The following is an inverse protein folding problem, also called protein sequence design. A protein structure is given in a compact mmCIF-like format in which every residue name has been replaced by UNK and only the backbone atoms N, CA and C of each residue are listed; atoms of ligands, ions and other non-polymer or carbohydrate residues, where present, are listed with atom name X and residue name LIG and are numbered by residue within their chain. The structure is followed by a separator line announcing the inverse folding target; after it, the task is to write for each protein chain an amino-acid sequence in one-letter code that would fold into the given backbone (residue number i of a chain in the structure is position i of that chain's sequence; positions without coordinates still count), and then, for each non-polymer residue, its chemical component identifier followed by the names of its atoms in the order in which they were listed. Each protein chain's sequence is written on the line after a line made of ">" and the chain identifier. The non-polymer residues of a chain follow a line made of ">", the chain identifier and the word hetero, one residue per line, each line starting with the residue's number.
data_IF_051346970120
#
_entry.id   IF_051346970120
#
_cell.length_a   1.000
_cell.length_b   1.000
_cell.length_c   1.000
_cell.angle_alpha   90.00
_cell.angle_beta   90.00
_cell.angle_gamma   90.00
#
_symmetry.space_group_name_H-M   'P 1'
#
loop_
_entity.id
_entity.type
_entity.pdbx_description
1 polymer ?
#
# COMPACT_ATOMS: atom_id res chain seq x y z
N UNK A 1 -46.83 28.90 14.20
CA UNK A 1 -45.47 28.53 14.19
C UNK A 1 -44.09 28.11 14.71
N UNK A 2 -44.52 26.63 15.48
CA UNK A 2 -43.76 25.75 16.01
C UNK A 2 -43.41 24.59 15.07
N UNK A 3 -44.56 24.24 14.04
CA UNK A 3 -43.90 23.72 13.38
C UNK A 3 -43.28 23.87 12.08
N UNK A 4 -43.18 24.75 11.91
CA UNK A 4 -42.50 25.04 10.45
C UNK A 4 -40.62 25.44 10.89
N UNK A 5 -40.85 25.56 12.01
CA UNK A 5 -39.03 25.42 13.01
C UNK A 5 -38.42 24.22 12.75
N UNK A 6 -39.26 23.23 13.49
CA UNK A 6 -39.07 21.66 13.56
C UNK A 6 -38.84 20.98 12.25
N UNK A 7 -39.64 21.45 10.93
CA UNK A 7 -39.29 20.61 9.89
C UNK A 7 -38.51 21.38 9.56
N UNK A 8 -37.66 22.39 8.95
CA UNK A 8 -36.70 23.17 8.71
C UNK A 8 -35.51 22.22 9.37
N UNK A 9 -35.45 22.32 11.01
CA UNK A 9 -34.39 21.80 11.24
C UNK A 9 -34.54 20.03 10.95
N UNK A 10 -35.76 19.09 10.39
CA UNK A 10 -35.33 17.99 10.08
C UNK A 10 -35.10 17.97 8.37
N UNK A 11 -35.49 18.75 7.93
CA UNK A 11 -35.01 18.62 6.95
C UNK A 11 -33.42 19.21 6.37
N UNK A 12 -32.91 19.65 7.28
CA UNK A 12 -31.47 20.70 7.45
C UNK A 12 -30.43 18.96 8.05
N UNK A 13 -31.15 18.66 8.75
CA UNK A 13 -30.61 17.22 9.51
C UNK A 13 -30.62 15.83 8.10
N UNK A 14 -31.92 15.63 7.74
CA UNK A 14 -31.59 14.95 6.41
C UNK A 14 -30.95 15.44 5.14
N UNK A 15 -30.72 16.37 4.88
CA UNK A 15 -29.40 16.90 3.83
C UNK A 15 -27.97 16.90 4.62
N UNK A 16 -27.90 17.07 5.66
CA UNK A 16 -26.71 16.56 6.95
C UNK A 16 -26.16 15.50 6.29
N UNK A 17 -27.31 13.97 7.00
CA UNK A 17 -27.22 12.72 7.07
C UNK A 17 -26.55 12.35 5.43
N UNK A 18 -27.33 12.98 4.82
CA UNK A 18 -27.33 12.44 3.22
C UNK A 18 -25.79 12.95 2.68
N UNK A 19 -25.34 14.14 2.78
CA UNK A 19 -24.13 14.98 2.45
C UNK A 19 -22.87 13.77 3.36
N UNK A 20 -22.96 13.43 4.81
CA UNK A 20 -21.97 12.41 5.14
C UNK A 20 -21.91 11.05 5.19
N UNK A 21 -23.55 10.45 4.07
CA UNK A 21 -23.72 9.45 3.26
C UNK A 21 -22.52 9.13 2.17
N UNK A 22 -22.54 9.88 1.70
CA UNK A 22 -21.92 10.32 0.43
C UNK A 22 -20.20 10.09 0.45
N UNK A 23 -19.92 11.20 1.53
CA UNK A 23 -18.29 11.35 2.25
C UNK A 23 -18.32 9.77 2.41
N UNK A 24 -18.63 9.24 3.03
CA UNK A 24 -18.54 7.88 3.62
C UNK A 24 -18.05 6.85 2.36
N UNK A 25 -19.26 7.05 1.46
CA UNK A 25 -18.97 5.71 0.45
C UNK A 25 -17.59 6.19 -0.38
N UNK A 26 -17.63 7.61 -0.46
CA UNK A 26 -16.20 7.98 -1.09
C UNK A 26 -14.97 7.93 -0.45
N UNK A 27 -14.87 8.34 1.02
CA UNK A 27 -13.76 7.60 1.50
C UNK A 27 -13.45 5.90 1.93
N UNK A 28 -14.99 4.97 1.66
CA UNK A 28 -14.75 3.68 1.76
C UNK A 28 -14.32 3.19 0.27
N UNK A 29 -14.56 3.90 -1.05
CA UNK A 29 -14.17 3.46 -1.91
C UNK A 29 -12.63 4.02 -2.06
N UNK A 30 -12.04 5.10 -1.94
CA UNK A 30 -10.79 5.63 -1.24
C UNK A 30 -10.02 4.82 -0.77
N UNK A 31 -10.10 4.04 0.42
CA UNK A 31 -9.54 2.54 1.15
C UNK A 31 -9.71 1.70 0.59
N UNK A 32 -10.62 1.25 0.13
CA UNK A 32 -10.74 -0.11 -0.84
C UNK A 32 -9.69 0.25 -1.89
N UNK A 33 -10.10 0.93 -3.04
CA UNK A 33 -8.63 1.18 -3.92
C UNK A 33 -7.27 0.79 -3.00
N UNK A 34 -7.00 1.97 -2.43
CA UNK A 34 -5.78 1.84 -2.19
C UNK A 34 -5.27 0.96 -1.81
N UNK A 35 -6.39 -0.28 -0.63
CA UNK A 35 -6.01 -1.39 0.07
C UNK A 35 -6.00 -2.12 -0.81
N UNK A 36 -6.25 -2.50 -2.41
CA UNK A 36 -6.23 -3.39 -3.60
C UNK A 36 -4.51 -3.12 -4.11
N UNK A 37 -4.41 -2.03 -4.60
CA UNK A 37 -3.02 -1.97 -5.42
C UNK A 37 -1.89 -1.86 -3.86
N UNK A 38 -1.95 -1.63 -2.68
CA UNK A 38 -0.90 -2.06 -1.87
C UNK A 38 -1.05 -3.29 -1.73
N UNK A 39 -1.76 -4.15 -1.63
CA UNK A 39 -2.10 -5.56 -1.53
C UNK A 39 -1.44 -5.97 -3.07
N UNK A 40 -1.58 -5.45 -3.88
CA UNK A 40 -0.81 -6.06 -4.96
C UNK A 40 0.76 -6.20 -5.14
N UNK A 41 1.05 -4.79 -4.74
CA UNK A 41 2.46 -4.44 -4.34
C UNK A 41 3.39 -5.61 -3.86
N UNK A 42 2.23 -5.61 -2.57
CA UNK A 42 2.87 -6.59 -1.53
C UNK A 42 2.80 -8.03 -1.58
N UNK A 43 2.07 -8.56 -2.50
CA UNK A 43 1.95 -9.70 -2.96
C UNK A 43 3.16 -10.04 -4.07
N UNK A 44 3.21 -9.13 -4.60
CA UNK A 44 4.59 -9.35 -5.80
C UNK A 44 5.83 -9.34 -5.46
N UNK A 45 6.03 -8.44 -3.80
CA UNK A 45 7.28 -8.04 -3.18
C UNK A 45 7.36 -9.54 -2.30
N UNK A 46 6.15 -10.03 -1.95
CA UNK A 46 6.20 -11.22 -1.02
C UNK A 46 6.76 -10.86 0.01
N UNK A 47 5.57 -9.84 0.75
CA UNK A 47 5.80 -9.31 2.15
C UNK A 47 5.11 -9.83 2.91
N UNK A 48 4.96 -9.95 4.54
CA UNK A 48 4.59 -10.76 5.20
C UNK A 48 3.26 -9.95 5.31
N UNK A 49 2.28 -11.01 4.87
CA UNK A 49 0.58 -10.70 5.65
C UNK A 49 0.05 -9.54 4.79
N UNK A 50 0.20 -9.83 3.45
CA UNK A 50 -0.22 -8.51 2.74
C UNK A 50 -1.40 -8.22 2.57
N UNK A 51 -2.78 -9.11 3.25
CA UNK A 51 -4.25 -8.93 3.03
C UNK A 51 -4.19 -7.82 4.34
N UNK A 52 -3.03 -7.53 5.13
CA UNK A 52 -3.30 -6.06 5.98
C UNK A 52 -3.70 -5.28 5.48
N UNK A 53 -3.44 -4.90 4.23
CA UNK A 53 -3.33 -4.12 3.38
C UNK A 53 -5.11 -3.40 3.36
N UNK A 54 -6.16 -4.35 4.19
CA UNK A 54 -7.45 -4.25 4.38
C UNK A 54 -7.80 -3.82 5.47
N UNK A 55 -7.29 -3.65 6.29
CA UNK A 55 -7.32 -3.50 7.58
C UNK A 55 -6.57 -1.80 8.37
N UNK A 56 -8.01 -1.09 8.71
CA UNK A 56 -7.55 -0.05 9.38
C UNK A 56 -6.23 -0.16 9.91
N UNK A 57 -4.74 0.67 9.66
CA UNK A 57 -3.96 0.75 10.40
C UNK A 57 -2.46 -0.06 9.88
N UNK A 58 -3.47 -1.48 9.22
CA UNK A 58 -2.16 -2.75 8.61
C UNK A 58 -1.92 -2.20 7.07
N UNK A 59 -2.53 -0.88 6.40
CA UNK A 59 -1.90 -0.14 5.71
C UNK A 59 0.02 -0.28 6.46
N UNK A 60 0.03 0.74 7.50
CA UNK A 60 1.20 1.14 8.15
C UNK A 60 1.92 0.12 8.03
N UNK A 61 1.67 -1.06 8.64
CA UNK A 61 2.44 -2.45 8.76
C UNK A 61 3.42 -2.72 7.39
N UNK A 62 2.15 -2.75 6.25
CA UNK A 62 2.75 -2.71 4.88
C UNK A 62 3.90 -1.61 4.19
N UNK A 63 3.40 -0.81 4.67
CA UNK A 63 4.52 0.43 4.01
C UNK A 63 5.75 0.29 5.23
N UNK A 64 5.25 0.28 6.13
CA UNK A 64 6.45 0.17 6.87
C UNK A 64 7.59 -1.15 6.88
N UNK A 65 7.15 -2.37 5.87
CA UNK A 65 7.73 -3.33 5.00
C UNK A 65 8.44 -2.79 4.53
N UNK A 66 8.10 -1.87 3.79
CA UNK A 66 8.69 -0.68 2.30
C UNK A 66 9.81 -0.89 2.59
N UNK A 67 9.74 -0.01 4.13
CA UNK A 67 11.01 1.13 4.64
C UNK A 67 12.36 -0.06 5.32
N UNK A 68 11.76 -0.64 5.58
CA UNK A 68 12.62 -1.79 6.19
C UNK A 68 13.89 -2.56 5.02
N UNK A 69 13.08 -2.84 4.14
CA UNK A 69 13.40 -3.46 2.86
C UNK A 69 15.59 -3.32 3.01
N UNK A 70 15.86 -4.15 3.11
CA UNK A 70 17.21 -5.00 2.93
C UNK A 70 16.36 -6.43 2.80
N UNK A 71 15.91 -6.22 1.32
CA UNK A 71 14.98 -7.17 0.30
C UNK A 71 15.99 -8.16 -0.15
N UNK A 72 16.77 -9.30 0.89
CA UNK A 72 17.33 -10.78 0.75
C UNK A 72 16.09 -11.60 0.89
N UNK A 73 15.96 -12.50 0.09
CA UNK A 73 15.00 -13.87 -0.30
C UNK A 73 13.61 -13.84 0.65
N UNK A 74 12.67 -14.57 0.07
CA UNK A 74 11.58 -14.87 0.44
C UNK A 74 11.74 -16.29 1.35
N UNK A 75 11.10 -15.88 2.50
CA UNK A 75 11.59 -16.37 3.80
C UNK A 75 12.52 -16.36 4.85
N UNK A 76 13.44 -15.03 4.39
CA UNK A 76 14.16 -14.60 5.29
C UNK A 76 13.90 -13.59 6.31
N UNK A 77 12.48 -13.53 6.51
CA UNK A 77 12.17 -12.11 6.44
C UNK A 77 12.46 -11.74 8.14
N UNK A 78 13.00 -11.33 9.19
CA UNK A 78 13.52 -10.70 9.92
C UNK A 78 12.61 -9.71 9.86
N UNK A 79 11.43 -9.21 10.65
CA UNK A 79 11.21 -7.80 10.32
C UNK A 79 11.22 -6.87 11.65
N UNK A 80 11.78 -6.06 10.76
CA UNK A 80 12.73 -4.70 11.68
C UNK A 80 11.09 -4.11 11.96
N UNK A 81 11.20 -3.62 13.57
CA UNK A 81 9.10 -3.48 13.89
C UNK A 81 9.28 -2.47 13.48
N UNK A 82 9.37 -1.59 12.59
CA UNK A 82 8.92 0.14 11.88
C UNK A 82 7.72 -0.09 11.50
N UNK A 83 7.37 -1.14 10.12
CA UNK A 83 5.79 -1.28 10.60
C UNK A 83 4.98 -1.54 11.80
N UNK A 84 5.37 -2.44 12.78
CA UNK A 84 5.14 -2.76 13.77
C UNK A 84 4.87 -1.79 14.89
N UNK A 85 5.61 -0.11 14.79
CA UNK A 85 5.82 0.90 15.22
C UNK A 85 5.11 1.62 14.65
N UNK A 86 4.77 1.87 13.48
CA UNK A 86 3.79 3.26 13.00
C UNK A 86 2.10 2.49 13.81
N UNK A 87 2.47 0.98 13.61
CA UNK A 87 0.49 0.28 13.82
C UNK A 87 0.35 1.15 15.26
N UNK A 88 1.29 0.45 16.25
CA UNK A 88 1.29 0.70 17.76
C UNK A 88 1.68 2.68 17.81
N UNK A 89 2.03 3.01 16.70
CA UNK A 89 2.12 4.53 17.22
C UNK A 89 0.41 5.24 16.27
N UNK A 90 -0.04 4.49 15.50
CA UNK A 90 -1.26 4.78 14.75
C UNK A 90 -2.31 4.52 15.67
N UNK A 91 -2.77 3.47 16.64
CA UNK A 91 -3.27 3.18 17.50
C UNK A 91 -3.04 3.95 18.79
N UNK A 92 -1.88 4.39 19.47
CA UNK A 92 -1.86 4.69 20.40
C UNK A 92 -2.20 6.28 20.20
N UNK A 93 -2.29 6.81 19.02
CA UNK A 93 -2.82 8.16 18.78
C UNK A 93 -4.57 8.16 18.35
N UNK A 94 -4.60 7.08 18.12
CA UNK A 94 -6.46 6.59 17.68
C UNK A 94 -6.71 6.69 19.56
N UNK A 95 -6.22 5.98 20.22
CA UNK A 95 -6.84 5.92 21.55
C UNK A 95 -6.75 7.17 22.54
N UNK A 96 -5.86 8.18 22.09
CA UNK A 96 -5.71 9.46 22.93
C UNK A 96 -7.04 10.08 22.52
N UNK A 97 -8.38 10.32 22.43
CA UNK A 97 -9.51 10.85 22.61
C UNK A 97 -9.17 11.70 21.15
N UNK A 98 -8.65 11.90 20.47
CA UNK A 98 -8.13 12.76 19.40
C UNK A 98 -9.55 13.60 18.71
N UNK A 99 -10.22 14.43 18.09
CA UNK A 99 -11.37 14.67 17.58
C UNK A 99 -11.40 13.65 16.07
N UNK A 100 -12.86 13.37 16.13
CA UNK A 100 -12.46 12.92 14.14
C UNK A 100 -11.26 13.40 13.40
N UNK A 101 -11.35 15.26 13.43
CA UNK A 101 -10.93 15.58 12.82
C UNK A 101 -9.45 15.63 12.84
N UNK A 102 -8.71 15.44 13.77
CA UNK A 102 -7.41 15.44 14.29
C UNK A 102 -6.50 13.86 14.08
N UNK A 103 -7.98 12.68 14.12
CA UNK A 103 -7.77 11.04 13.59
C UNK A 103 -7.77 11.62 12.05
N UNK A 104 -8.56 11.92 11.76
CA UNK A 104 -8.65 12.01 9.92
C UNK A 104 -6.93 12.52 9.38
N UNK A 105 -6.73 13.78 10.35
CA UNK A 105 -5.47 14.32 9.99
C UNK A 105 -4.11 13.53 9.64
N UNK A 106 -4.19 13.09 11.07
CA UNK A 106 -3.11 12.26 11.87
C UNK A 106 -3.01 10.64 10.79
N UNK A 107 -4.07 9.89 10.67
CA UNK A 107 -4.56 8.99 9.75
C UNK A 107 -3.41 9.33 8.63
N UNK A 108 -3.58 10.42 7.98
CA UNK A 108 -3.10 10.52 6.56
C UNK A 108 -2.27 11.28 6.44
N UNK A 109 -1.39 11.60 7.00
CA UNK A 109 0.11 12.15 7.77
C UNK A 109 0.98 10.93 8.03
N UNK A 110 0.38 9.72 9.00
CA UNK A 110 1.14 8.76 9.01
C UNK A 110 1.48 7.57 8.04
N UNK A 111 0.05 7.56 7.41
CA UNK A 111 -0.05 6.58 6.09
C UNK A 111 0.61 7.48 5.06
N UNK A 112 1.16 8.48 5.08
CA UNK A 112 2.13 9.42 4.04
C UNK A 112 3.43 8.88 4.30
N UNK A 113 4.10 9.20 5.96
CA UNK A 113 5.19 8.47 6.17
C UNK A 113 5.25 7.02 5.89
N UNK A 114 4.17 6.56 6.34
CA UNK A 114 4.42 4.90 5.84
C UNK A 114 5.03 4.30 4.29
N UNK A 115 4.53 5.22 3.29
CA UNK A 115 4.52 4.96 2.36
C UNK A 115 5.99 5.80 1.66
N UNK A 116 6.84 6.34 2.59
CA UNK A 116 7.82 6.65 1.39
C UNK A 116 8.81 5.74 1.34
N UNK A 117 8.69 4.68 1.88
CA UNK A 117 9.68 3.14 1.38
C UNK A 117 9.18 2.96 0.00
N UNK A 118 7.62 2.63 -0.11
CA UNK A 118 7.16 2.30 -1.23
C UNK A 118 7.28 3.59 -2.21
N UNK A 119 6.89 4.50 -1.89
CA UNK A 119 7.72 5.74 -3.11
C UNK A 119 8.83 6.31 -3.57
N UNK A 120 9.97 5.64 -2.60
CA UNK A 120 11.02 5.97 -3.10
C UNK A 120 11.38 4.65 -3.55
N UNK A 121 11.09 3.28 -3.56
CA UNK A 121 11.06 2.02 -3.99
C UNK A 121 10.78 2.48 -5.53
N UNK A 122 9.47 3.08 -5.90
CA UNK A 122 9.08 3.94 -7.21
C UNK A 122 10.06 4.53 -7.91
N UNK A 123 10.47 5.56 -7.51
CA UNK A 123 10.88 6.24 -8.23
C UNK A 123 12.87 6.40 -7.96
N UNK A 124 12.77 5.55 -7.08
CA UNK A 124 14.21 4.71 -6.85
C UNK A 124 15.24 6.57 -6.74
N UNK A 125 14.90 7.15 -5.83
CA UNK A 125 15.17 8.28 -5.03
C UNK A 125 14.82 8.75 -4.19
N UNK A 126 15.39 8.70 -2.69
CA UNK A 126 14.60 8.98 -1.56
C UNK A 126 14.33 10.38 -1.55
N UNK A 127 14.62 11.89 -1.39
CA UNK A 127 14.31 12.70 -1.51
C UNK A 127 12.53 12.83 -2.62
N UNK A 128 12.25 12.43 -3.42
CA UNK A 128 11.25 12.50 -4.41
C UNK A 128 10.30 11.50 -3.43
N UNK A 129 10.60 10.47 -3.31
CA UNK A 129 9.73 9.39 -2.47
C UNK A 129 9.01 10.57 -1.04
N UNK A 130 10.25 10.98 -0.44
CA UNK A 130 9.90 12.08 0.42
C UNK A 130 8.54 13.25 -0.25
N UNK A 131 9.13 13.88 -0.86
CA UNK A 131 8.13 14.66 -1.65
C UNK A 131 6.35 14.46 -2.25
N UNK A 132 6.64 12.88 -2.75
CA UNK A 132 5.54 11.99 -3.02
C UNK A 132 5.06 11.86 -1.46
N UNK A 133 5.60 11.76 -0.45
CA UNK A 133 4.59 11.36 0.88
C UNK A 133 3.66 12.69 0.91
N UNK A 134 4.62 14.20 0.96
CA UNK A 134 4.29 15.10 1.80
C UNK A 134 3.18 15.55 0.22
N UNK A 135 3.14 15.26 -0.93
CA UNK A 135 2.19 15.49 -1.86
C UNK A 135 0.71 14.58 -1.54
N UNK A 136 1.29 12.91 -0.84
CA UNK A 136 -0.03 12.58 -0.80
C UNK A 136 -0.44 13.20 0.40
N UNK A 137 0.15 13.20 1.96
CA UNK A 137 -0.57 13.69 2.62
C UNK A 137 -1.15 15.30 2.22
N UNK A 138 -1.23 16.46 1.12
CA UNK A 138 -2.07 17.60 0.53
C UNK A 138 -2.77 17.06 -0.12
N UNK A 139 -2.87 15.87 -0.34
CA UNK A 139 -3.90 15.65 -1.31
C UNK A 139 -4.79 14.35 -0.61
N UNK A 140 -4.88 14.38 0.46
CA UNK A 140 -5.73 13.81 1.43
C UNK A 140 -5.93 11.75 1.18
N UNK A 141 -4.82 11.43 0.36
CA UNK A 141 -3.96 9.94 0.18
C UNK A 141 -4.00 9.80 -0.97
N UNK A 142 -4.90 10.44 -1.78
CA UNK A 142 -5.05 10.26 -3.64
C UNK A 142 -3.77 10.18 -4.29
N UNK A 143 -2.51 10.32 -3.56
CA UNK A 143 -2.02 10.59 -4.38
C UNK A 143 -1.07 9.36 -4.32
N UNK A 144 -1.03 8.12 -3.23
CA UNK A 144 -0.69 6.85 -2.85
C UNK A 144 -1.52 6.22 -3.52
N UNK A 145 -3.01 6.20 -4.20
CA UNK A 145 -3.38 5.17 -4.98
C UNK A 145 -3.15 5.24 -6.23
N UNK A 146 -2.41 6.57 -7.10
CA UNK A 146 -1.66 6.64 -8.45
C UNK A 146 -0.39 5.95 -8.43
N UNK A 147 0.42 6.14 -7.65
CA UNK A 147 1.41 5.31 -7.01
C UNK A 147 1.73 4.39 -6.99
N UNK A 148 0.65 3.74 -6.08
CA UNK A 148 0.48 1.98 -5.71
C UNK A 148 -0.01 1.66 -6.90
N UNK A 149 -0.76 2.06 -8.34
CA UNK A 149 -1.52 1.83 -9.19
C UNK A 149 0.31 1.54 -10.38
N UNK A 150 0.91 2.69 -10.60
CA UNK A 150 1.89 2.53 -11.50
C UNK A 150 2.69 1.44 -11.10
N UNK A 151 3.03 1.43 -9.50
CA UNK A 151 4.19 0.75 -8.87
C UNK A 151 4.07 -0.53 -8.94
N UNK A 152 2.41 -1.19 -8.45
CA UNK A 152 1.90 -2.36 -9.02
C UNK A 152 2.12 -2.89 -10.42
N UNK A 153 2.00 -2.02 -11.12
CA UNK A 153 2.03 -1.95 -12.70
C UNK A 153 3.71 -2.41 -13.29
N UNK A 154 4.44 -1.27 -12.72
CA UNK A 154 5.90 -1.34 -13.15
C UNK A 154 6.31 -2.96 -12.78
N UNK A 155 5.84 -3.45 -11.45
CA UNK A 155 6.42 -4.68 -10.66
C UNK A 155 6.12 -5.52 -11.58
N UNK A 156 4.77 -6.03 -12.27
CA UNK A 156 4.05 -6.68 -12.93
C UNK A 156 5.15 -7.00 -14.37
N UNK A 157 5.41 -5.98 -15.00
CA UNK A 157 6.25 -5.72 -15.95
C UNK A 157 7.57 -6.48 -15.34
N UNK A 158 7.98 -6.29 -14.52
CA UNK A 158 9.31 -6.45 -14.15
C UNK A 158 9.64 -8.02 -13.93
N UNK A 159 8.18 -8.66 -13.14
CA UNK A 159 7.82 -10.36 -12.63
C UNK A 159 8.05 -11.18 -14.20
N UNK A 160 6.55 -10.84 -15.04
CA UNK A 160 6.25 -11.16 -15.63
C UNK A 160 7.56 -11.29 -16.96
N UNK A 161 8.45 -10.23 -17.04
CA UNK A 161 9.46 -10.45 -18.16
C UNK A 161 10.66 -11.44 -17.49
N UNK A 162 10.80 -11.10 -15.90
CA UNK A 162 11.58 -12.51 -15.57
C UNK A 162 11.38 -13.92 -15.88
N UNK A 163 10.20 -14.40 -15.93
CA UNK A 163 9.68 -15.31 -16.10
C UNK A 163 9.70 -15.63 -17.30
N UNK A 164 9.49 -14.95 -18.35
CA UNK A 164 9.95 -15.46 -20.08
C UNK A 164 11.22 -15.82 -19.95
N UNK A 165 11.98 -15.09 -19.75
CA UNK A 165 13.67 -15.60 -19.24
C UNK A 165 14.55 -16.65 -18.82
N UNK A 166 13.45 -16.54 -17.73
CA UNK A 166 13.89 -18.12 -17.02
C UNK A 166 13.83 -19.35 -18.01
N UNK A 167 12.31 -19.37 -18.89
CA UNK A 167 11.66 -20.37 -19.01
C UNK A 167 12.71 -20.49 -20.87
N UNK A 168 13.18 -19.81 -21.05
CA UNK A 168 13.61 -19.41 -22.69
C UNK A 168 15.69 -20.19 -22.26
N UNK A 169 15.57 -20.43 -21.09
CA UNK A 169 17.27 -20.87 -20.53
C UNK A 169 16.93 -22.14 -20.07
N UNK A 170 15.88 -22.46 -19.63
CA UNK A 170 15.55 -24.15 -19.15
C UNK A 170 15.28 -25.22 -20.12
N UNK A 171 15.02 -24.52 -21.09
CA UNK A 171 14.28 -25.34 -22.33
C UNK A 171 16.01 -25.79 -23.31
N UNK A 172 16.95 -25.66 -23.21
CA UNK A 172 18.04 -26.46 -23.94
C UNK A 172 19.13 -26.99 -23.25
N UNK A 173 17.88 -27.91 -21.77
CA UNK A 173 19.13 -29.32 -21.16
C UNK A 173 17.84 -30.18 -21.36
N UNK A 174 18.14 -30.68 -22.47
CA UNK A 174 18.28 -32.16 -23.24
C UNK A 174 18.67 -32.52 -24.32
N UNK A 175 19.81 -33.10 -24.26
CA UNK A 175 20.82 -33.94 -25.22
C UNK A 175 21.30 -35.03 -24.44
N UNK A 176 20.26 -36.33 -24.02
CA UNK A 176 21.12 -37.51 -23.96
C UNK A 176 21.01 -37.99 -24.88
N UNK A 177 22.28 -38.21 -25.68
CA UNK A 177 23.44 -39.00 -26.35
C UNK A 177 24.63 -37.86 -27.25
N UNK A 178 25.53 -37.28 -26.97
CA UNK A 178 26.49 -37.24 -27.25
C UNK A 178 27.67 -38.28 -27.68
N UNK A 179 27.43 -39.20 -28.49
CA UNK A 179 28.71 -40.15 -28.47
C UNK A 179 30.20 -40.16 -28.12
N UNK A 180 30.40 -38.62 -28.39
CA UNK A 180 31.79 -38.32 -28.17
C UNK A 180 32.61 -37.89 -27.75
N UNK A 181 31.79 -38.42 -25.82
CA UNK A 181 32.87 -37.85 -24.39
C UNK A 181 33.99 -38.97 -24.05
N UNK A 182 34.14 -40.27 -25.08
CA UNK A 182 34.93 -41.16 -24.77
C UNK A 182 36.14 -41.61 -25.64
N UNK A 183 36.73 -40.70 -26.19
CA UNK A 183 37.63 -41.05 -26.76
C UNK A 183 38.74 -40.36 -26.28
N UNK A 184 39.89 -40.79 -25.54
CA UNK A 184 41.09 -40.11 -24.82
C UNK A 184 41.21 -39.81 -23.70
N UNK A 185 40.81 -41.66 -22.68
CA UNK A 185 41.89 -41.17 -21.32
C UNK A 185 41.87 -42.36 -21.22
#
# INVERSE_FOLDING_TARGET
>A
MGWEFIAFFFGAAAIGIFFLFIVLIIALLKWLLQGYFLFRVAEIKGYHLPFLAFLPFGTFYIGGQAYDGNIMKKGSFEPKQLGLAFVIGGLVLYIMGLSIGDIAITYVLMESIAFVGIFTAYVKQPVLGVLLALLNAVTGGIAAIIILFLYSRKLREEHDGSQLFKENNDSDKSHPNDPNLNRDI
#
